data_IF_412898138913
#
_entry.id   IF_412898138913
#
_cell.length_a   1.000
_cell.length_b   1.000
_cell.length_c   1.000
_cell.angle_alpha   90.00
_cell.angle_beta   90.00
_cell.angle_gamma   90.00
#
_symmetry.space_group_name_H-M   'P 1'
#
loop_
_entity.id
_entity.type
_entity.pdbx_description
1 polymer ?
#
# COMPACT_ATOMS: atom_id res chain seq x y z
N UNK A 1 -0.12 -25.18 -4.96
CA UNK A 1 0.39 -23.93 -4.58
C UNK A 1 0.42 -22.93 -5.80
N UNK A 2 0.09 -21.67 -5.55
CA UNK A 2 -0.08 -20.52 -6.00
C UNK A 2 1.62 -20.04 -6.47
N UNK A 3 1.81 -19.73 -7.42
CA UNK A 3 3.32 -19.10 -7.53
C UNK A 3 2.86 -17.76 -7.67
N UNK A 4 3.05 -16.73 -6.91
CA UNK A 4 3.25 -15.40 -6.99
C UNK A 4 4.48 -14.99 -8.01
N UNK A 5 3.97 -13.89 -8.59
CA UNK A 5 5.16 -13.05 -9.75
C UNK A 5 6.50 -12.96 -8.82
N UNK A 6 7.29 -13.11 -9.61
CA UNK A 6 9.14 -12.82 -9.54
C UNK A 6 9.15 -11.25 -8.68
N UNK A 7 9.15 -11.45 -7.31
CA UNK A 7 9.65 -10.18 -6.15
C UNK A 7 10.23 -9.05 -6.97
N UNK A 8 10.76 -9.23 -8.25
CA UNK A 8 11.75 -8.02 -8.67
C UNK A 8 10.51 -7.78 -9.91
N UNK A 9 9.48 -8.21 -9.92
CA UNK A 9 8.65 -7.64 -11.53
C UNK A 9 8.52 -6.40 -11.16
N UNK A 10 8.10 -6.11 -9.93
CA UNK A 10 7.98 -4.36 -9.56
C UNK A 10 8.94 -3.49 -9.96
N UNK A 11 9.61 -3.69 -9.92
CA UNK A 11 11.31 -3.20 -9.59
C UNK A 11 11.48 -3.08 -11.00
N UNK A 12 11.04 -3.69 -11.67
CA UNK A 12 11.39 -3.73 -13.02
C UNK A 12 9.72 -2.30 -13.99
N UNK A 13 9.04 -2.87 -13.63
CA UNK A 13 7.78 -1.95 -13.89
C UNK A 13 8.05 -0.54 -13.39
N UNK A 14 7.78 -0.38 -12.60
CA UNK A 14 7.71 0.84 -11.90
C UNK A 14 8.21 2.09 -12.46
N UNK A 15 9.30 2.30 -13.26
CA UNK A 15 9.93 3.72 -14.16
C UNK A 15 8.82 3.46 -14.96
N UNK A 16 8.32 3.03 -15.71
CA UNK A 16 7.50 3.00 -16.81
C UNK A 16 6.12 2.65 -16.77
N UNK A 17 5.63 2.60 -15.60
CA UNK A 17 4.54 3.02 -14.81
C UNK A 17 4.30 4.40 -14.40
N UNK A 18 5.82 4.82 -13.91
CA UNK A 18 5.91 6.43 -13.20
C UNK A 18 5.68 7.43 -14.58
N UNK A 19 6.26 7.21 -15.69
CA UNK A 19 6.28 7.44 -16.99
C UNK A 19 5.22 7.30 -17.87
N UNK A 20 4.01 6.65 -17.41
CA UNK A 20 2.59 6.54 -18.28
C UNK A 20 1.94 7.53 -17.92
N UNK A 21 0.68 7.80 -18.48
CA UNK A 21 -0.90 8.35 -18.16
C UNK A 21 -1.40 7.87 -17.10
N UNK A 22 -0.50 6.76 -15.86
CA UNK A 22 -1.76 6.24 -15.17
C UNK A 22 -1.20 7.31 -13.81
N UNK A 23 -2.19 7.55 -13.41
CA UNK A 23 -2.43 8.31 -11.93
C UNK A 23 -1.96 7.40 -10.88
N UNK A 24 -2.66 6.19 -10.51
CA UNK A 24 -2.69 5.96 -9.66
C UNK A 24 -1.87 3.67 -9.82
N UNK A 25 -1.45 3.71 -8.99
CA UNK A 25 -0.99 2.07 -9.23
C UNK A 25 -1.17 1.74 -7.87
N UNK A 26 -2.12 0.01 -8.40
CA UNK A 26 -1.94 -0.89 -6.63
C UNK A 26 -0.70 -1.56 -6.50
N UNK A 27 -0.29 -1.98 -5.19
CA UNK A 27 0.48 -2.96 -4.82
C UNK A 27 -0.06 -3.78 -4.15
N UNK A 28 0.07 -5.20 -3.86
CA UNK A 28 0.24 -6.07 -3.05
C UNK A 28 1.46 -5.86 -2.17
N UNK A 29 1.18 -6.06 -0.98
CA UNK A 29 1.95 -5.99 -0.12
C UNK A 29 1.67 -6.60 1.58
N UNK A 30 0.78 -7.00 1.71
CA UNK A 30 0.49 -7.71 2.86
C UNK A 30 0.65 -9.49 3.30
N UNK A 31 0.41 -9.16 2.47
CA UNK A 31 0.26 -11.15 1.60
C UNK A 31 1.88 -11.84 1.80
N UNK A 32 2.49 -10.33 0.71
CA UNK A 32 4.21 -10.53 0.22
C UNK A 32 4.91 -9.40 0.53
N UNK A 33 5.39 -8.74 1.90
CA UNK A 33 6.29 -8.17 2.16
C UNK A 33 6.94 -7.80 1.06
N UNK A 34 7.21 -6.13 0.60
CA UNK A 34 8.11 -5.32 -0.40
C UNK A 34 8.55 -4.80 0.22
N UNK A 35 10.02 -5.03 -0.18
CA UNK A 35 10.82 -3.65 -0.02
C UNK A 35 10.34 -2.51 -0.55
N UNK A 36 10.12 -1.57 0.85
CA UNK A 36 9.42 -0.06 0.26
C UNK A 36 10.08 0.74 0.10
N UNK A 37 11.61 0.56 -0.06
CA UNK A 37 12.72 1.38 -1.44
C UNK A 37 11.88 1.24 -2.61
N UNK A 38 11.00 0.49 -2.96
CA UNK A 38 10.28 0.31 -4.05
C UNK A 38 9.53 1.26 -4.39
N UNK A 39 8.70 2.58 -3.34
CA UNK A 39 7.97 3.08 -3.77
C UNK A 39 9.01 4.72 -3.92
N UNK A 40 10.24 4.57 -3.70
CA UNK A 40 10.85 5.64 -4.41
C UNK A 40 10.97 6.13 -5.83
N UNK A 41 10.72 4.92 -6.52
CA UNK A 41 10.73 4.87 -8.12
C UNK A 41 9.45 5.42 -8.47
N UNK A 42 8.56 5.48 -7.82
CA UNK A 42 7.49 6.61 -8.24
C UNK A 42 7.62 7.87 -7.65
N UNK A 43 7.68 8.66 -8.58
CA UNK A 43 7.81 10.28 -8.61
C UNK A 43 7.01 10.86 -8.82
N UNK A 44 6.23 10.66 -9.80
CA UNK A 44 4.88 11.59 -10.37
C UNK A 44 3.39 10.24 -10.07
N UNK A 45 3.72 9.09 -10.11
CA UNK A 45 2.29 8.47 -9.94
C UNK A 45 2.32 7.82 -8.38
N UNK A 46 0.80 8.35 -8.10
CA UNK A 46 0.20 8.13 -6.74
C UNK A 46 0.55 6.37 -6.85
N UNK A 47 0.63 6.09 -5.45
CA UNK A 47 1.00 4.21 -4.94
C UNK A 47 -0.36 4.35 -3.81
N UNK A 48 -1.28 2.87 -4.55
CA UNK A 48 -2.03 2.27 -3.51
C UNK A 48 -1.79 1.34 -3.10
N UNK A 49 -1.08 1.35 -1.42
CA UNK A 49 -0.33 -0.31 -0.58
C UNK A 49 -1.36 -0.58 -0.44
N UNK A 50 -1.37 -2.25 -0.51
CA UNK A 50 -2.31 -2.79 0.18
C UNK A 50 -1.41 -3.47 1.81
N UNK A 51 -2.10 -3.12 2.41
CA UNK A 51 -1.60 -2.98 3.66
C UNK A 51 -2.81 -4.35 4.89
N UNK A 52 -3.81 -4.65 3.92
CA UNK A 52 -4.62 -5.96 4.35
C UNK A 52 -4.45 -7.33 3.65
N UNK A 53 -4.04 -8.26 3.87
CA UNK A 53 -4.09 -9.59 3.48
C UNK A 53 -5.33 -10.33 2.67
N UNK A 54 -6.12 -9.86 1.61
CA UNK A 54 -7.31 -10.95 1.51
C UNK A 54 -7.56 -11.84 1.56
N UNK A 55 -6.22 -13.32 0.87
CA UNK A 55 -6.27 -14.26 1.17
C UNK A 55 -6.02 -14.46 2.07
N UNK A 56 -6.34 -14.59 3.64
CA UNK A 56 -6.14 -14.79 5.01
C UNK A 56 -7.08 -14.55 5.87
N UNK A 57 -7.71 -15.41 6.90
CA UNK A 57 -8.61 -14.82 7.68
C UNK A 57 -8.11 -14.18 8.74
N UNK A 58 -6.90 -15.04 9.14
CA UNK A 58 -6.28 -13.62 9.97
C UNK A 58 -6.37 -12.08 10.27
N UNK A 59 -6.92 -11.84 10.87
CA UNK A 59 -7.31 -10.19 11.32
C UNK A 59 -5.93 -9.42 11.84
N UNK A 60 -5.03 -8.79 10.97
CA UNK A 60 -4.03 -7.52 11.11
C UNK A 60 -4.28 -6.49 12.49
N UNK A 61 -3.67 -6.22 13.54
CA UNK A 61 -4.24 -5.78 14.43
C UNK A 61 -3.36 -3.72 13.63
N UNK A 62 -4.08 -2.91 14.37
CA UNK A 62 -4.26 -1.83 14.43
C UNK A 62 -2.50 -1.17 13.81
N UNK A 63 -1.74 -1.74 15.20
CA UNK A 63 -0.25 -1.23 15.04
C UNK A 63 0.34 -2.13 14.09
N UNK A 64 0.21 -3.24 13.79
CA UNK A 64 0.98 -3.71 12.28
C UNK A 64 1.02 -2.95 11.20
N UNK A 65 -0.81 -2.88 10.82
CA UNK A 65 -1.03 -1.87 9.39
C UNK A 65 -0.33 -0.45 10.12
N UNK A 66 -0.52 -0.07 10.98
CA UNK A 66 -0.06 1.64 11.27
C UNK A 66 1.37 1.73 11.27
N UNK A 67 2.48 0.23 11.44
CA UNK A 67 3.75 0.38 11.47
C UNK A 67 4.30 0.31 10.15
N UNK A 68 3.31 -0.66 9.52
CA UNK A 68 3.39 -0.44 7.77
C UNK A 68 3.40 0.67 6.89
N UNK A 69 2.01 1.55 7.37
CA UNK A 69 2.24 2.68 6.50
C UNK A 69 3.23 3.75 6.58
N UNK A 70 3.60 4.21 8.33
CA UNK A 70 4.75 4.51 8.81
C UNK A 70 6.10 4.72 8.34
N UNK A 71 6.11 3.17 7.72
CA UNK A 71 7.50 2.79 7.11
C UNK A 71 7.36 3.17 5.45
N UNK A 72 6.17 2.76 5.04
CA UNK A 72 5.75 3.27 3.42
C UNK A 72 6.36 4.67 3.88
N UNK A 73 5.96 5.72 4.31
CA UNK A 73 6.07 7.22 4.36
C UNK A 73 7.32 7.92 3.98
N UNK A 74 8.07 6.75 4.99
CA UNK A 74 9.78 6.93 5.02
C UNK A 74 10.63 6.71 3.18
N UNK A 75 9.47 6.51 2.35
CA UNK A 75 9.83 5.94 0.83
C UNK A 75 9.27 6.61 0.13
N UNK A 76 8.37 7.80 0.28
CA UNK A 76 6.99 8.36 -0.57
C UNK A 76 6.00 9.42 0.35
N UNK A 77 6.36 10.75 -0.42
CA UNK A 77 5.37 11.59 0.26
C UNK A 77 4.01 11.44 0.49
N UNK A 78 3.34 11.84 1.41
CA UNK A 78 2.24 11.51 1.77
C UNK A 78 1.32 11.79 1.14
N UNK A 79 0.88 12.48 0.41
CA UNK A 79 -0.22 13.20 -0.75
C UNK A 79 0.15 12.14 -1.93
N UNK A 80 1.16 11.07 -1.95
CA UNK A 80 0.69 10.02 -2.90
C UNK A 80 0.70 8.64 -2.59
N UNK A 81 0.70 8.64 -1.13
CA UNK A 81 0.39 7.40 -0.74
C UNK A 81 -0.92 7.28 0.07
N UNK A 82 -1.51 6.05 -1.28
CA UNK A 82 -3.31 5.78 -0.05
C UNK A 82 -2.76 3.72 0.14
N UNK A 83 -4.27 3.92 0.84
CA UNK A 83 -3.90 2.35 1.78
C UNK A 83 -5.40 1.89 1.02
N UNK A 84 -4.93 0.78 1.05
CA UNK A 84 -6.06 -0.60 0.75
C UNK A 84 -5.88 -1.73 1.07
N UNK A 85 -6.83 -3.13 1.10
CA UNK A 85 -6.48 -4.62 1.25
C UNK A 85 -5.78 -4.55 -0.32
N UNK A 86 -4.71 -5.63 -0.21
CA UNK A 86 -4.16 -6.45 -1.13
C UNK A 86 -4.92 -6.67 -2.34
N UNK A 87 -5.85 -6.89 -2.39
CA UNK A 87 -6.49 -7.30 -3.55
C UNK A 87 -7.95 -7.29 -3.13
N UNK A 88 -8.96 -7.89 -3.76
CA UNK A 88 -10.87 -8.11 -4.00
C UNK A 88 -11.18 -8.74 -2.42
N UNK A 89 -11.90 -8.11 -1.97
CA UNK A 89 -13.10 -8.74 -1.14
C UNK A 89 -13.30 -9.98 -1.39
N UNK A 90 -13.44 -10.36 -2.45
CA UNK A 90 -14.62 -11.71 -2.86
C UNK A 90 -14.61 -12.95 -2.21
N UNK A 91 -13.67 -13.09 -1.87
CA UNK A 91 -12.79 -14.57 -0.97
C UNK A 91 -13.53 -14.42 0.41
N UNK A 92 -13.97 -13.06 1.22
CA UNK A 92 -13.99 -13.19 2.58
C UNK A 92 -15.35 -12.81 2.97
N UNK A 93 -16.33 -13.84 2.06
CA UNK A 93 -17.92 -13.53 2.09
C UNK A 93 -17.96 -14.53 3.31
N UNK A 94 -19.86 -14.61 3.64
CA UNK A 94 -20.64 -15.40 4.72
C UNK A 94 -19.64 -15.54 5.90
N UNK A 95 -19.48 -16.64 6.59
CA UNK A 95 -19.01 -16.85 7.70
C UNK A 95 -17.57 -15.90 8.44
N UNK A 96 -17.04 -15.23 6.76
CA UNK A 96 -15.97 -14.07 7.33
C UNK A 96 -16.05 -13.27 7.05
N UNK A 97 -17.17 -12.36 6.98
CA UNK A 97 -17.55 -11.51 6.93
C UNK A 97 -17.33 -10.49 7.84
N UNK A 98 -17.75 -11.36 9.34
CA UNK A 98 -17.33 -10.00 10.64
C UNK A 98 -16.08 -9.92 10.65
N UNK A 99 -14.90 -10.98 10.31
CA UNK A 99 -13.33 -10.35 10.38
C UNK A 99 -13.35 -9.74 9.07
N UNK A 100 -13.55 -9.46 8.30
CA UNK A 100 -13.42 -8.99 6.99
C UNK A 100 -13.79 -7.31 7.57
N UNK A 101 -15.28 -7.13 8.07
CA UNK A 101 -15.18 -6.02 8.48
C UNK A 101 -14.15 -5.17 9.77
N UNK A 102 -13.81 -6.06 10.35
CA UNK A 102 -12.94 -5.84 11.69
C UNK A 102 -11.64 -5.69 10.85
N UNK A 103 -11.27 -6.11 9.89
CA UNK A 103 -10.14 -6.02 9.12
C UNK A 103 -9.83 -4.47 8.40
N UNK A 104 -11.39 -4.24 8.07
CA UNK A 104 -11.38 -2.78 7.42
C UNK A 104 -11.23 -1.67 8.70
N UNK A 105 -12.51 -1.68 9.80
CA UNK A 105 -12.28 -0.94 10.72
C UNK A 105 -10.69 -1.16 11.28
N UNK A 106 -9.87 -1.76 11.30
CA UNK A 106 -8.08 -1.98 11.81
C UNK A 106 -7.53 -0.88 11.00
N UNK A 107 -7.63 -1.01 9.42
CA UNK A 107 -6.96 -0.21 8.38
C UNK A 107 -7.41 1.36 8.53
N UNK A 108 -8.71 1.55 8.90
CA UNK A 108 -9.18 3.01 8.78
C UNK A 108 -8.62 3.56 10.00
N UNK A 109 -8.29 3.18 11.32
CA UNK A 109 -8.17 3.47 12.75
C UNK A 109 -6.89 3.57 12.84
N UNK A 110 -6.21 2.48 11.88
CA UNK A 110 -4.56 2.48 11.71
C UNK A 110 -3.95 3.95 10.93
N UNK A 111 -4.71 4.32 9.45
CA UNK A 111 -4.43 5.32 8.74
C UNK A 111 -4.42 6.48 9.45
N UNK A 112 -5.35 7.04 10.48
CA UNK A 112 -5.99 8.14 11.26
C UNK A 112 -4.99 7.90 12.45
N UNK A 113 -3.38 7.18 12.76
CA UNK A 113 -2.90 7.14 13.79
C UNK A 113 -1.85 7.44 13.13
N UNK A 114 -1.23 7.05 11.91
CA UNK A 114 0.07 7.31 11.43
C UNK A 114 0.20 9.60 11.24
N UNK A 115 1.29 9.97 11.88
CA UNK A 115 1.28 10.76 11.68
C UNK A 115 1.94 11.70 10.46
N UNK A 116 1.35 12.36 9.68
CA UNK A 116 1.49 12.74 8.35
C UNK A 116 3.09 13.72 8.67
N UNK A 117 4.37 13.54 8.00
CA UNK A 117 5.23 14.63 7.90
C UNK A 117 4.60 15.48 7.14
N UNK A 118 5.19 16.59 7.56
CA UNK A 118 4.98 18.19 6.69
C UNK A 118 5.38 18.07 5.18
N UNK A 119 4.77 18.00 4.64
CA UNK A 119 4.83 18.69 3.31
C UNK A 119 6.09 19.29 2.65
N UNK A 120 6.96 19.14 2.60
CA UNK A 120 8.38 19.77 2.34
C UNK A 120 8.41 21.19 1.42
N UNK A 121 8.87 21.89 1.10
CA UNK A 121 8.38 23.23 0.18
C UNK A 121 8.92 22.31 -1.13
N UNK A 122 7.57 22.28 -1.77
CA UNK A 122 7.85 22.03 -3.67
C UNK A 122 9.14 22.63 -3.80
N UNK A 123 9.93 21.73 -4.44
CA UNK A 123 10.86 22.11 -5.62
C UNK A 123 10.49 22.47 -6.10
N UNK A 124 10.93 23.98 -6.87
CA UNK A 124 10.28 24.53 -7.75
C UNK A 124 10.58 23.27 -9.34
N UNK A 125 9.56 23.37 -10.37
CA UNK A 125 10.03 22.96 -11.57
C UNK A 125 11.19 23.65 -11.73
N UNK A 126 12.28 22.92 -12.36
CA UNK A 126 13.61 23.34 -13.10
C UNK A 126 13.24 23.81 -14.16
N UNK A 127 13.85 24.87 -14.41
CA UNK A 127 14.03 26.26 -15.61
C UNK A 127 14.08 25.70 -16.62
#
# INVERSE_FOLDING_TARGET
DYLKADRNAYYRLAPALDDSCIDCVSLEDAWCHNDLRLLRLFKKTKVVLGVVNSSSSRVETVEQIRRRIACALRHIPAERLQVAPDCGLALLQGAYKPKLIQKLKNMCIAAKMVAVPPVGPTAAPAS
#
